data_IF_374432651397
#
_entry.id   IF_374432651397
#
_cell.length_a   1.000
_cell.length_b   1.000
_cell.length_c   1.000
_cell.angle_alpha   90.00
_cell.angle_beta   90.00
_cell.angle_gamma   90.00
#
_symmetry.space_group_name_H-M   'P 1'
#
loop_
_entity.id
_entity.type
_entity.pdbx_description
1 polymer ?
#
# COMPACT_ATOMS: atom_id res chain seq x y z
N UNK A 1 23.83 45.66 19.12
CA UNK A 1 23.10 44.82 18.58
C UNK A 1 22.35 45.44 17.42
N UNK A 2 22.24 44.39 16.31
CA UNK A 2 21.29 45.17 15.49
C UNK A 2 19.63 44.61 15.33
N UNK A 3 19.26 45.73 15.00
CA UNK A 3 17.61 45.41 14.87
C UNK A 3 16.87 45.17 13.98
N UNK A 4 15.63 43.99 14.02
CA UNK A 4 14.64 43.56 13.41
C UNK A 4 13.72 42.94 14.20
N UNK A 5 12.56 43.71 14.30
CA UNK A 5 11.93 44.52 13.52
C UNK A 5 10.03 43.22 13.10
N UNK A 6 9.64 43.87 14.60
CA UNK A 6 8.31 43.24 14.23
C UNK A 6 7.57 43.35 13.44
N UNK A 7 6.89 42.13 12.53
CA UNK A 7 5.97 42.33 11.43
C UNK A 7 4.94 40.37 11.87
N UNK A 8 4.21 41.55 12.41
CA UNK A 8 2.52 40.91 12.58
C UNK A 8 2.05 40.66 11.33
N UNK A 9 1.42 39.69 10.68
CA UNK A 9 0.62 39.80 9.43
C UNK A 9 -0.13 38.16 9.80
N UNK A 10 -1.10 38.30 10.69
CA UNK A 10 -2.32 37.37 10.84
C UNK A 10 -2.81 37.41 9.84
N UNK A 11 -2.95 36.40 8.53
CA UNK A 11 -3.82 36.20 7.97
C UNK A 11 -4.85 34.67 8.27
N UNK A 12 -5.99 35.08 8.92
CA UNK A 12 -6.95 34.04 9.30
C UNK A 12 -7.91 33.85 7.53
N UNK A 13 -7.60 33.14 7.15
CA UNK A 13 -8.39 32.42 5.76
C UNK A 13 -9.33 31.44 6.49
N UNK A 14 -10.62 32.17 6.91
CA UNK A 14 -11.68 31.22 7.51
C UNK A 14 -12.24 30.69 5.79
N UNK A 15 -12.46 29.45 5.97
CA UNK A 15 -13.34 28.43 5.06
C UNK A 15 -13.35 27.99 3.75
N UNK A 16 -13.12 27.04 4.17
CA UNK A 16 -13.82 25.87 3.34
C UNK A 16 -14.38 25.06 4.29
N UNK A 17 -15.74 24.66 4.94
CA UNK A 17 -16.57 24.21 5.10
C UNK A 17 -16.84 23.11 4.00
N UNK A 18 -16.28 21.96 3.14
CA UNK A 18 -16.70 21.11 2.32
C UNK A 18 -16.45 19.89 3.00
N UNK A 19 -17.71 19.59 3.37
CA UNK A 19 -18.12 17.88 3.80
C UNK A 19 -18.70 17.30 2.44
N UNK A 20 -17.54 16.38 2.11
CA UNK A 20 -18.41 15.02 1.48
C UNK A 20 -17.49 14.52 0.50
N UNK A 21 -16.78 13.62 0.53
CA UNK A 21 -15.99 12.57 -0.35
C UNK A 21 -15.50 12.77 -1.18
N UNK A 22 -14.15 11.78 -1.58
CA UNK A 22 -13.40 11.46 -2.81
C UNK A 22 -12.05 12.27 -1.80
N UNK A 23 -11.26 11.68 -1.62
CA UNK A 23 -9.62 11.62 -1.57
C UNK A 23 -8.91 11.75 -2.96
N UNK A 24 -8.63 12.96 -3.33
CA UNK A 24 -7.80 13.17 -4.50
C UNK A 24 -6.52 13.96 -3.75
N UNK A 25 -6.32 13.37 -3.67
CA UNK A 25 -4.54 14.14 -2.84
C UNK A 25 -3.48 15.07 -4.41
N UNK A 26 -4.03 15.72 -4.88
CA UNK A 26 -3.35 16.89 -6.23
C UNK A 26 -1.65 16.73 -5.58
N UNK A 27 -0.60 16.11 -5.46
CA UNK A 27 0.58 16.07 -5.72
C UNK A 27 1.01 17.41 -7.18
N UNK A 28 0.96 18.31 -7.12
CA UNK A 28 1.99 19.44 -8.05
C UNK A 28 3.44 18.30 -8.41
N UNK A 29 3.18 18.18 -9.41
CA UNK A 29 4.27 17.56 -10.49
C UNK A 29 5.09 18.79 -10.98
N UNK A 30 6.17 18.88 -10.66
CA UNK A 30 7.53 19.74 -11.06
C UNK A 30 8.25 19.63 -12.62
N UNK A 31 7.49 20.19 -13.26
CA UNK A 31 7.95 19.80 -15.00
C UNK A 31 9.26 19.94 -15.07
N UNK A 32 10.41 19.22 -15.63
CA UNK A 32 11.35 19.56 -16.54
C UNK A 32 11.34 18.33 -17.72
N UNK A 33 10.89 18.98 -18.78
CA UNK A 33 10.58 18.55 -20.37
C UNK A 33 11.56 18.19 -20.90
N UNK A 34 12.14 17.30 -21.56
CA UNK A 34 12.83 17.13 -22.56
C UNK A 34 12.01 16.23 -23.52
N UNK A 35 11.88 16.21 -24.41
CA UNK A 35 10.63 15.47 -24.92
C UNK A 35 11.23 13.95 -25.81
N UNK A 36 11.34 13.15 -26.32
CA UNK A 36 10.91 12.54 -27.30
C UNK A 36 9.79 11.17 -27.16
N UNK A 37 8.84 10.71 -27.59
CA UNK A 37 7.92 9.81 -27.76
C UNK A 37 6.87 9.70 -27.03
N UNK A 38 5.80 9.88 -27.49
CA UNK A 38 4.24 9.44 -27.10
C UNK A 38 4.32 8.10 -27.26
N UNK A 39 4.25 7.13 -26.39
CA UNK A 39 3.23 5.87 -26.55
C UNK A 39 3.13 6.51 -25.32
N UNK A 40 1.38 6.83 -25.17
CA UNK A 40 1.29 7.15 -24.09
C UNK A 40 0.14 5.39 -23.51
N UNK A 41 1.01 4.24 -23.35
CA UNK A 41 0.31 3.27 -23.10
C UNK A 41 -0.49 3.87 -21.53
N UNK A 42 -1.82 3.40 -21.83
CA UNK A 42 -2.79 3.22 -20.45
C UNK A 42 -2.63 2.03 -20.00
N UNK A 43 -1.20 1.40 -19.42
CA UNK A 43 -1.74 0.43 -18.51
C UNK A 43 -1.11 1.17 -17.33
N UNK A 44 -1.96 0.11 -16.66
CA UNK A 44 -2.10 0.51 -14.76
C UNK A 44 -0.65 -0.44 -14.37
N UNK A 45 -0.08 0.58 -13.78
CA UNK A 45 1.27 0.34 -13.07
C UNK A 45 0.93 -1.17 -12.44
N UNK A 46 2.09 -2.15 -12.55
CA UNK A 46 2.01 -3.48 -11.67
C UNK A 46 2.26 -3.11 -10.33
N UNK A 47 1.32 -3.78 -9.69
CA UNK A 47 1.77 -3.75 -7.93
C UNK A 47 2.98 -4.33 -8.13
N UNK A 48 3.96 -3.89 -7.20
CA UNK A 48 5.38 -4.40 -6.95
C UNK A 48 4.59 -5.75 -5.33
N UNK A 49 5.76 -6.61 -5.80
CA UNK A 49 5.42 -7.82 -4.31
C UNK A 49 5.56 -6.93 -3.16
N UNK A 50 6.27 -6.06 -3.15
CA UNK A 50 5.92 -5.28 -1.27
C UNK A 50 4.88 -4.53 -1.51
N UNK A 51 4.18 -4.06 -2.43
CA UNK A 51 2.92 -3.32 -2.11
C UNK A 51 1.52 -4.40 -2.25
N UNK A 52 1.70 -6.18 -2.63
CA UNK A 52 1.25 -6.83 -2.31
C UNK A 52 1.37 -7.07 -1.12
N UNK A 53 2.18 -7.53 -0.18
CA UNK A 53 2.83 -7.89 0.87
C UNK A 53 1.62 -6.87 2.07
N UNK A 54 2.13 -5.84 1.56
CA UNK A 54 1.68 -4.53 2.52
C UNK A 54 0.32 -4.34 2.39
N UNK A 55 -0.68 -5.01 1.10
CA UNK A 55 -1.78 -4.89 1.20
C UNK A 55 -2.56 -6.38 1.97
N UNK A 56 -2.09 -7.34 1.98
CA UNK A 56 -2.14 -8.54 2.80
C UNK A 56 -2.24 -8.11 4.14
N UNK A 57 -1.70 -7.35 4.58
CA UNK A 57 -1.18 -6.97 5.87
C UNK A 57 -2.35 -5.80 6.50
N UNK A 58 -2.80 -5.60 5.49
CA UNK A 58 -3.51 -4.19 5.61
C UNK A 58 -4.93 -4.98 5.74
N UNK A 59 -5.09 -5.68 4.77
CA UNK A 59 -6.29 -6.71 5.01
C UNK A 59 -7.07 -7.44 6.17
N UNK A 60 -6.01 -7.96 6.67
CA UNK A 60 -5.55 -8.31 8.07
C UNK A 60 -6.21 -7.66 9.09
N UNK A 61 -5.50 -7.00 8.91
CA UNK A 61 -5.95 -5.77 10.31
C UNK A 61 -7.24 -5.51 10.12
N UNK A 62 -7.69 -4.81 9.02
CA UNK A 62 -8.98 -4.35 9.06
C UNK A 62 -9.98 -5.72 9.02
N UNK A 63 -9.70 -6.63 9.20
CA UNK A 63 -10.79 -8.07 9.43
C UNK A 63 -10.52 -8.62 10.67
N UNK A 64 -9.43 -7.34 11.62
CA UNK A 64 -9.30 -7.53 12.61
C UNK A 64 -8.88 -9.09 13.09
N UNK A 65 -8.25 -9.65 12.14
CA UNK A 65 -7.88 -11.22 12.10
C UNK A 65 -6.21 -11.02 12.71
N UNK A 66 -5.77 -12.22 12.80
CA UNK A 66 -4.63 -12.10 13.43
C UNK A 66 -3.40 -11.69 12.18
N UNK A 67 -1.94 -11.17 12.30
CA UNK A 67 -1.16 -10.85 11.79
C UNK A 67 0.05 -12.04 11.90
N UNK A 68 0.40 -12.62 11.11
CA UNK A 68 1.56 -13.60 11.30
C UNK A 68 3.03 -12.60 11.27
N UNK A 69 4.10 -13.72 11.35
CA UNK A 69 5.38 -12.68 11.30
C UNK A 69 5.80 -12.46 10.06
N UNK A 70 5.84 -13.54 9.16
CA UNK A 70 6.03 -13.80 7.87
C UNK A 70 4.71 -13.57 7.10
N UNK A 71 5.02 -12.63 5.83
CA UNK A 71 3.91 -12.50 4.90
C UNK A 71 4.54 -11.96 3.45
N UNK A 72 4.94 -13.08 3.11
CA UNK A 72 5.82 -12.90 1.73
C UNK A 72 4.65 -13.67 0.53
N UNK A 73 5.64 -12.77 -0.87
CA UNK A 73 5.01 -13.42 -2.04
C UNK A 73 5.52 -15.13 -2.68
N UNK A 74 4.54 -16.43 -2.60
CA UNK A 74 5.50 -17.46 -2.69
C UNK A 74 5.38 -17.70 -3.91
N UNK A 75 4.66 -17.49 -4.88
CA UNK A 75 4.56 -17.32 -6.34
C UNK A 75 3.89 -16.50 -7.16
N UNK A 76 3.99 -16.52 -8.58
CA UNK A 76 3.08 -15.68 -9.59
C UNK A 76 2.36 -16.36 -10.00
N UNK A 77 1.35 -16.23 -10.28
CA UNK A 77 0.38 -17.44 -11.43
C UNK A 77 -0.41 -16.02 -12.09
N UNK A 78 -0.26 -16.01 -13.74
CA UNK A 78 -0.66 -14.98 -14.61
C UNK A 78 -0.63 -13.50 -13.86
N UNK A 79 -1.74 -13.07 -13.28
CA UNK A 79 -1.61 -11.62 -13.35
C UNK A 79 -2.17 -11.28 -11.82
N UNK A 80 -1.62 -12.51 -10.74
CA UNK A 80 -2.16 -12.45 -9.31
C UNK A 80 -0.55 -12.89 -8.29
N UNK A 81 -0.48 -12.42 -7.82
CA UNK A 81 0.56 -12.49 -6.60
C UNK A 81 -0.09 -13.38 -5.74
N UNK A 82 0.57 -14.78 -5.10
CA UNK A 82 0.32 -15.67 -3.89
C UNK A 82 1.15 -15.30 -2.96
N UNK A 83 0.07 -14.85 -2.52
CA UNK A 83 0.95 -14.47 -0.79
C UNK A 83 0.77 -15.68 -0.03
N UNK A 84 1.77 -15.70 1.01
CA UNK A 84 1.89 -16.90 2.41
C UNK A 84 2.31 -15.59 3.30
N UNK A 85 0.95 -16.23 4.16
CA UNK A 85 1.30 -15.48 5.82
C UNK A 85 1.41 -16.81 6.64
N UNK A 86 2.12 -16.92 7.29
CA UNK A 86 2.71 -17.88 8.51
C UNK A 86 3.70 -17.60 9.28
N UNK A 87 3.69 -17.99 10.56
CA UNK A 87 4.55 -17.75 11.69
C UNK A 87 5.70 -19.42 11.46
N UNK A 88 6.83 -19.23 11.77
CA UNK A 88 7.57 -20.18 12.05
C UNK A 88 8.04 -20.68 13.42
N UNK A 89 7.13 -21.84 14.06
CA UNK A 89 7.17 -22.53 15.27
C UNK A 89 8.43 -23.20 15.91
N UNK A 90 8.84 -22.43 16.76
CA UNK A 90 10.56 -23.71 16.83
C UNK A 90 10.15 -23.77 18.44
N UNK A 91 10.31 -24.72 18.99
CA UNK A 91 10.87 -25.49 19.93
C UNK A 91 12.26 -26.56 20.08
N UNK A 92 12.54 -26.97 21.26
CA UNK A 92 13.55 -27.91 21.73
C UNK A 92 13.82 -28.62 20.80
N UNK A 93 12.94 -29.83 19.83
CA UNK A 93 12.80 -30.57 18.94
C UNK A 93 12.19 -30.41 17.69
N UNK A 94 11.92 -29.49 17.24
CA UNK A 94 11.47 -29.13 15.89
C UNK A 94 10.93 -27.91 15.89
N UNK A 95 10.79 -27.51 14.34
CA UNK A 95 10.84 -26.60 13.81
C UNK A 95 9.36 -26.68 12.91
N UNK A 96 8.43 -26.05 13.10
CA UNK A 96 7.45 -26.19 11.67
C UNK A 96 7.06 -24.87 11.43
N UNK A 97 5.97 -24.65 9.83
CA UNK A 97 5.42 -23.55 9.68
C UNK A 97 3.91 -23.56 9.44
N UNK A 98 3.84 -22.80 10.64
CA UNK A 98 2.12 -22.27 11.20
C UNK A 98 1.27 -21.56 10.37
N UNK A 99 0.85 -22.13 8.81
CA UNK A 99 0.03 -21.34 8.22
C UNK A 99 -1.14 -20.92 8.61
N UNK A 100 -1.05 -18.98 8.11
CA UNK A 100 -2.43 -18.51 8.83
C UNK A 100 -3.03 -18.05 7.72
N UNK A 101 -3.04 -18.45 6.85
CA UNK A 101 -3.61 -17.53 5.50
C UNK A 101 -2.86 -17.44 4.05
N UNK A 102 -3.56 -17.96 3.09
CA UNK A 102 -3.38 -17.87 1.50
C UNK A 102 -3.93 -16.96 0.87
N UNK A 103 -3.23 -16.06 -0.12
CA UNK A 103 -4.04 -14.87 -0.90
C UNK A 103 -3.77 -14.85 -1.86
N UNK A 104 -4.88 -14.31 -2.67
CA UNK A 104 -4.47 -14.00 -4.33
C UNK A 104 -4.44 -12.27 -4.45
N UNK A 105 -3.59 -11.82 -4.63
CA UNK A 105 -3.54 -10.57 -4.70
C UNK A 105 -3.43 -10.05 -6.56
N UNK A 106 -4.45 -9.66 -7.08
CA UNK A 106 -4.53 -8.89 -8.30
C UNK A 106 -3.40 -8.19 -8.51
N UNK A 107 -2.71 -7.57 -9.66
CA UNK A 107 -1.64 -7.17 -9.92
C UNK A 107 -1.51 -5.96 -10.19
N UNK A 108 -2.99 -5.58 -10.89
CA UNK A 108 -3.47 -4.38 -11.54
C UNK A 108 -4.92 -3.92 -10.71
N UNK A 109 -5.06 -4.18 -9.62
CA UNK A 109 -6.57 -3.71 -8.89
C UNK A 109 -6.00 -4.16 -7.51
N UNK A 110 -5.42 -4.79 -6.63
CA UNK A 110 -4.95 -4.82 -5.42
C UNK A 110 -6.15 -5.45 -5.13
N UNK A 111 -7.28 -6.01 -5.65
CA UNK A 111 -8.12 -6.91 -5.07
C UNK A 111 -7.36 -8.08 -4.77
N UNK A 112 -7.67 -8.14 -3.49
CA UNK A 112 -7.41 -9.55 -2.26
C UNK A 112 -8.65 -10.59 -2.25
N UNK A 113 -7.99 -12.24 -3.19
CA UNK A 113 -9.22 -13.09 -2.05
C UNK A 113 -8.68 -14.23 -1.12
N UNK A 114 -9.19 -14.40 -0.39
CA UNK A 114 -8.82 -15.32 1.06
C UNK A 114 -9.00 -16.48 0.39
N UNK A 115 -8.37 -17.39 -0.04
CA UNK A 115 -7.94 -18.44 -0.12
C UNK A 115 -8.60 -19.30 0.91
N UNK A 116 -8.40 -19.56 1.71
CA UNK A 116 -9.01 -20.24 2.89
C UNK A 116 -10.37 -20.19 3.41
N UNK A 117 -11.18 -19.17 3.61
CA UNK A 117 -12.38 -18.37 3.18
C UNK A 117 -13.33 -18.66 2.37
N UNK A 118 -13.07 -19.28 1.32
CA UNK A 118 -13.48 -19.04 0.12
C UNK A 118 -14.56 -20.36 -0.35
#
# INVERSE_FOLDING_TARGET
>A
MKLYGLLVVSIVISGFLIIGCASSLSFENKDNVKSNDIAVSNTKEKLSKEDAVELVKEYLKNEKSYIPNFIEVDNISGDVYIVHAYDVITNKEESHVATSGWFEVNMYTGKIIDILKG
#
